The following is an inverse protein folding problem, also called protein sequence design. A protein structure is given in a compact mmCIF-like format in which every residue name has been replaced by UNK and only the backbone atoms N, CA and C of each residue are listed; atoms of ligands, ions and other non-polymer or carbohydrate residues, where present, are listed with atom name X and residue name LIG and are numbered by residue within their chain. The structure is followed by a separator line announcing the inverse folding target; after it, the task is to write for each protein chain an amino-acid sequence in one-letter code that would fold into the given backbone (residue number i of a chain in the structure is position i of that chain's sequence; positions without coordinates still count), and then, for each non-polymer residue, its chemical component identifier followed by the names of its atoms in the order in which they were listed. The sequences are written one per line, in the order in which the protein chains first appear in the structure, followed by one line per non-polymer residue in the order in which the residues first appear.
data_IF_631736558215
#
_entry.id   IF_631736558215
#
_cell.length_a   1.000
_cell.length_b   1.000
_cell.length_c   1.000
_cell.angle_alpha   90.00
_cell.angle_beta   90.00
_cell.angle_gamma   90.00
#
_symmetry.space_group_name_H-M   'P 1'
#
loop_
_entity.id
_entity.type
_entity.pdbx_description
1 polymer ?
#
# COMPACT_ATOMS: atom_id res chain seq x y z
N UNK A 1 -7.19 12.94 -7.10
CA UNK A 1 -5.79 12.35 -6.71
C UNK A 1 -5.24 13.04 -6.01
N UNK A 2 -4.86 14.55 -6.48
CA UNK A 2 -3.52 15.17 -5.62
C UNK A 2 -4.62 15.89 -3.81
N UNK A 3 -5.83 16.46 -4.02
CA UNK A 3 -6.64 16.47 -2.61
C UNK A 3 -6.03 15.28 -1.71
N UNK A 4 -5.61 13.97 -2.20
CA UNK A 4 -5.61 13.13 -1.08
C UNK A 4 -3.78 12.87 -0.91
N UNK A 5 -3.12 13.23 -2.16
CA UNK A 5 -1.64 13.63 -2.07
C UNK A 5 -1.31 13.96 -0.70
N UNK A 6 -2.03 15.32 -0.98
CA UNK A 6 -1.53 16.42 -0.42
C UNK A 6 -2.28 16.36 1.72
N UNK A 7 -3.61 15.26 1.81
CA UNK A 7 -4.15 14.95 2.47
C UNK A 7 -2.93 14.38 3.58
N UNK A 8 -2.11 13.01 2.62
CA UNK A 8 -1.36 11.83 3.25
C UNK A 8 0.06 12.51 3.54
N UNK A 9 0.45 13.44 2.86
CA UNK A 9 1.49 14.83 3.39
C UNK A 9 1.30 15.37 4.54
N UNK A 10 0.62 16.50 4.59
CA UNK A 10 -0.01 16.46 6.06
C UNK A 10 0.01 15.43 6.81
N UNK A 11 -0.93 14.66 6.83
CA UNK A 11 -1.05 13.46 7.80
C UNK A 11 0.32 12.82 8.39
N UNK A 12 1.30 12.45 7.31
CA UNK A 12 2.73 11.93 7.94
C UNK A 12 3.38 13.29 8.46
N UNK A 13 3.27 14.79 8.28
CA UNK A 13 3.83 16.14 9.12
C UNK A 13 3.45 15.66 10.30
N UNK A 14 2.55 15.28 10.58
CA UNK A 14 1.88 15.16 12.20
C UNK A 14 2.39 14.75 12.84
N UNK A 15 3.39 15.26 13.85
CA UNK A 15 3.90 14.59 14.94
C UNK A 15 3.66 13.78 16.07
N UNK A 16 2.61 12.12 15.82
CA UNK A 16 1.82 11.97 16.72
C UNK A 16 2.81 11.82 17.65
N UNK A 17 2.98 12.22 18.51
CA UNK A 17 4.34 11.98 19.44
C UNK A 17 2.96 11.70 20.64
N UNK A 18 1.95 11.77 20.87
CA UNK A 18 0.65 11.44 21.45
C UNK A 18 0.67 10.39 21.59
N UNK A 19 0.76 9.33 22.26
CA UNK A 19 -0.40 7.55 22.26
C UNK A 19 -1.75 8.17 22.20
N UNK A 20 -2.15 8.11 20.94
CA UNK A 20 -3.34 8.51 20.67
C UNK A 20 -4.37 7.52 20.29
N UNK A 21 -5.09 6.51 20.77
CA UNK A 21 -6.47 6.09 21.01
C UNK A 21 -6.89 5.44 19.70
N UNK A 22 -6.38 6.68 18.69
CA UNK A 22 -7.26 6.64 17.42
C UNK A 22 -6.94 5.88 16.39
N UNK A 23 -5.05 6.14 16.49
CA UNK A 23 -4.45 5.24 15.43
C UNK A 23 -5.00 4.30 15.03
N UNK A 24 -5.98 3.22 15.47
CA UNK A 24 -6.25 2.31 14.96
C UNK A 24 -7.36 2.49 13.60
N UNK A 25 -8.26 3.50 14.23
CA UNK A 25 -9.17 3.54 13.19
C UNK A 25 -8.63 4.57 12.11
N UNK A 26 -7.37 5.50 12.25
CA UNK A 26 -6.81 5.89 10.78
C UNK A 26 -6.17 5.03 10.35
N UNK A 27 -5.36 3.89 11.01
CA UNK A 27 -4.84 1.94 9.72
C UNK A 27 -6.03 1.99 9.52
N UNK A 28 -7.41 1.85 9.81
CA UNK A 28 -8.34 1.03 9.27
C UNK A 28 -9.10 2.18 8.07
N UNK A 29 -9.06 3.20 8.25
CA UNK A 29 -9.28 4.19 7.71
C UNK A 29 -8.56 4.31 5.92
N UNK A 30 -7.47 3.97 6.33
CA UNK A 30 -6.06 4.04 5.55
C UNK A 30 -6.26 2.82 4.41
N UNK A 31 -6.74 1.67 5.37
CA UNK A 31 -6.73 0.60 4.58
C UNK A 31 -8.08 0.36 4.04
N UNK A 32 -8.92 1.13 4.27
CA UNK A 32 -10.25 1.50 2.94
C UNK A 32 -10.17 2.34 2.22
N UNK A 33 -9.48 3.38 2.64
CA UNK A 33 -8.77 3.89 1.14
C UNK A 33 -7.97 3.58 0.00
N UNK A 34 -6.74 2.73 0.65
CA UNK A 34 -6.19 1.42 -0.56
C UNK A 34 -6.90 1.03 -0.68
N UNK A 35 -7.82 0.09 -0.90
CA UNK A 35 -8.69 -0.42 -1.18
C UNK A 35 -9.52 -0.20 -2.73
N UNK A 36 -10.48 1.27 -1.88
CA UNK A 36 -10.51 1.89 -2.88
C UNK A 36 -10.40 2.48 -4.26
N UNK A 37 -8.75 3.07 -3.62
CA UNK A 37 -7.83 3.35 -4.61
C UNK A 37 -7.58 2.72 -5.81
N UNK A 38 -7.53 1.48 -4.79
CA UNK A 38 -7.18 0.09 -6.50
C UNK A 38 -8.18 -0.20 -7.05
N UNK A 39 -9.27 -0.07 -6.69
CA UNK A 39 -10.47 -0.16 -7.73
C UNK A 39 -10.92 0.81 -8.63
N UNK A 40 -10.73 2.27 -8.32
CA UNK A 40 -11.00 3.06 -9.03
C UNK A 40 -9.62 3.61 -9.59
N UNK A 41 -8.55 3.28 -9.69
CA UNK A 41 -7.17 3.93 -10.17
C UNK A 41 -6.51 2.68 -11.42
N UNK A 42 -6.33 2.77 -12.22
CA UNK A 42 -5.32 2.43 -13.04
C UNK A 42 -3.72 3.01 -12.71
N UNK A 43 -2.55 1.85 -12.69
CA UNK A 43 -1.44 1.82 -12.54
C UNK A 43 -0.73 2.93 -13.57
N UNK A 44 -0.28 3.83 -13.31
CA UNK A 44 0.73 5.08 -13.76
C UNK A 44 1.11 5.66 -12.50
N UNK A 45 1.97 6.71 -13.31
CA UNK A 45 3.16 7.66 -12.00
C UNK A 45 1.96 8.28 -11.05
N UNK A 46 0.60 8.51 -11.69
CA UNK A 46 0.25 9.51 -10.45
C UNK A 46 -0.27 9.02 -9.53
N UNK A 47 -1.37 7.35 -10.11
CA UNK A 47 -1.72 6.45 -8.92
C UNK A 47 -0.20 5.70 -8.09
N UNK A 48 0.89 5.50 -8.79
CA UNK A 48 1.89 5.13 -8.22
C UNK A 48 2.29 5.81 -6.76
N UNK A 49 2.32 7.14 -7.28
CA UNK A 49 2.60 7.80 -6.12
C UNK A 49 1.65 8.05 -4.67
N UNK A 50 0.41 8.16 -5.65
CA UNK A 50 -0.90 8.16 -4.40
C UNK A 50 -0.47 6.28 -3.65
N UNK A 51 -0.40 5.73 -4.31
CA UNK A 51 0.00 4.38 -3.31
C UNK A 51 0.76 4.09 -2.58
N UNK A 52 1.73 4.74 -2.88
CA UNK A 52 3.17 4.41 -2.30
C UNK A 52 2.83 5.55 -0.87
N UNK A 53 1.92 6.75 -0.85
CA UNK A 53 2.35 7.55 0.11
C UNK A 53 1.09 6.58 0.88
N UNK A 54 -0.06 6.04 0.52
CA UNK A 54 -0.94 5.30 1.37
C UNK A 54 -0.27 4.62 2.20
N UNK A 55 0.35 3.45 1.81
CA UNK A 55 1.14 2.43 2.12
C UNK A 55 2.26 3.02 3.05
N UNK A 56 3.20 3.86 3.09
CA UNK A 56 4.11 4.48 3.92
C UNK A 56 3.28 5.00 5.17
N UNK A 57 1.91 5.39 4.94
CA UNK A 57 1.10 6.02 6.01
C UNK A 57 0.56 5.24 7.08
N UNK A 58 -0.26 4.08 6.40
CA UNK A 58 -0.51 2.53 7.06
C UNK A 58 0.72 1.78 7.73
N UNK A 59 2.06 2.11 7.00
CA UNK A 59 2.93 1.38 8.10
C UNK A 59 3.54 2.14 9.13
N UNK A 60 3.83 3.50 8.90
CA UNK A 60 4.06 4.28 9.88
C UNK A 60 3.20 4.00 11.18
N UNK A 61 2.13 4.23 10.73
CA UNK A 61 0.93 4.60 12.06
C UNK A 61 0.97 2.99 12.33
N UNK A 62 0.88 2.00 11.92
CA UNK A 62 0.77 0.89 12.23
C UNK A 62 1.50 0.07 13.55
N UNK A 63 3.11 0.83 12.86
CA UNK A 63 4.00 0.37 13.89
C UNK A 63 4.36 1.73 14.63
N UNK A 64 3.56 2.37 14.88
CA UNK A 64 2.68 2.84 16.29
C UNK A 64 1.78 2.78 17.03
N UNK A 65 1.21 2.04 16.85
CA UNK A 65 0.44 1.22 17.28
C UNK A 65 0.85 0.14 18.91
N UNK A 66 0.61 0.29 20.07
CA UNK A 66 0.83 -0.57 21.19
C UNK A 66 0.08 -1.69 21.09
N UNK A 67 1.68 -2.90 20.73
CA UNK A 67 0.92 -4.50 20.66
C UNK A 67 0.78 -4.98 22.10
N UNK A 68 0.25 -3.79 22.71
CA UNK A 68 -0.63 -4.89 24.19
C UNK A 68 -1.87 -3.76 24.22
N UNK A 69 -2.34 -2.79 23.20
CA UNK A 69 -3.89 -2.34 23.46
C UNK A 69 -4.87 -3.28 22.75
N UNK A 70 -5.76 -3.30 23.69
CA UNK A 70 -6.94 -4.11 23.63
C UNK A 70 -7.85 -3.42 22.24
N UNK A 71 -7.07 -3.03 21.26
CA UNK A 71 -8.10 -2.06 20.41
C UNK A 71 -7.10 -3.39 18.90
N UNK A 72 -6.18 -3.80 19.12
CA UNK A 72 -5.02 -4.47 18.19
C UNK A 72 -5.91 -6.15 17.74
N UNK A 73 -7.04 -6.26 18.05
CA UNK A 73 -7.51 -7.27 17.86
C UNK A 73 -8.43 -7.23 16.51
N UNK A 74 -9.25 -6.09 16.36
CA UNK A 74 -9.77 -4.64 15.66
C UNK A 74 -9.46 -4.92 14.64
N UNK A 75 -8.10 -4.45 14.24
CA UNK A 75 -7.31 -3.78 13.01
C UNK A 75 -6.87 -5.19 12.41
N UNK A 76 -6.34 -6.46 13.09
CA UNK A 76 -6.29 -7.25 12.80
C UNK A 76 -7.59 -7.53 11.86
N UNK A 77 -8.79 -7.87 12.22
CA UNK A 77 -10.29 -8.40 11.87
C UNK A 77 -10.33 -7.24 10.41
N UNK A 78 -10.03 -5.86 10.48
CA UNK A 78 -10.13 -4.91 9.38
C UNK A 78 -8.74 -5.63 8.17
N UNK A 79 -7.86 -5.83 8.14
CA UNK A 79 -7.04 -6.15 8.02
C UNK A 79 -7.13 -7.55 7.43
N UNK A 80 -7.14 -8.32 7.80
CA UNK A 80 -7.98 -9.90 7.31
C UNK A 80 -8.77 -9.22 6.07
N UNK A 81 -10.32 -8.64 6.31
CA UNK A 81 -11.03 -8.42 5.28
C UNK A 81 -11.14 -8.08 4.19
N UNK A 82 -9.70 -7.47 4.23
CA UNK A 82 -9.65 -6.33 2.86
C UNK A 82 -7.77 -6.85 2.96
N UNK A 83 -7.13 -8.07 3.31
CA UNK A 83 -5.93 -8.03 2.46
C UNK A 83 -6.24 -9.44 1.24
N UNK A 84 -6.53 -9.75 1.33
CA UNK A 84 -7.24 -11.19 -0.19
C UNK A 84 -7.41 -9.56 -1.36
N UNK A 85 -8.84 -9.07 -1.11
CA UNK A 85 -9.20 -8.23 -2.11
C UNK A 85 -8.07 -7.07 -2.51
N UNK A 86 -7.59 -6.29 -1.45
CA UNK A 86 -6.27 -5.95 -1.79
C UNK A 86 -4.90 -6.67 -2.71
N UNK A 87 -4.60 -7.29 -2.34
CA UNK A 87 -3.36 -8.23 -2.75
C UNK A 87 -4.36 -8.60 -4.28
N UNK A 88 -5.39 -9.17 -4.11
CA UNK A 88 -6.35 -9.65 -5.84
C UNK A 88 -5.77 -8.41 -6.48
N UNK A 89 -6.09 -7.10 -6.00
CA UNK A 89 -6.35 -5.71 -6.89
C UNK A 89 -5.18 -5.36 -7.42
N UNK A 90 -3.92 -5.66 -6.26
CA UNK A 90 -2.75 -5.25 -6.94
C UNK A 90 -2.18 -6.36 -8.10
N UNK A 91 -2.13 -7.27 -7.46
CA UNK A 91 -1.90 -8.51 -8.97
C UNK A 91 -2.13 -8.21 -10.10
N UNK A 92 -3.49 -7.75 -10.26
CA UNK A 92 -4.57 -7.86 -11.76
C UNK A 92 -4.23 -6.49 -12.09
N UNK A 93 -4.06 -5.43 -11.51
CA UNK A 93 -3.26 -4.26 -12.00
C UNK A 93 -1.98 -4.05 -12.36
N UNK A 94 -1.04 -4.48 -11.67
CA UNK A 94 0.15 -4.86 -12.33
C UNK A 94 0.54 -5.54 -13.44
N UNK A 95 -0.07 -6.69 -13.53
CA UNK A 95 -0.20 -7.84 -14.81
C UNK A 95 -0.67 -7.00 -15.88
N UNK A 96 -1.95 -6.40 -16.00
CA UNK A 96 -1.99 -5.56 -17.02
C UNK A 96 -1.69 -4.55 -17.40
N UNK A 97 -0.25 -4.12 -16.61
CA UNK A 97 0.44 -2.93 -16.83
C UNK A 97 2.07 -3.74 -17.65
N UNK A 98 1.65 -5.09 -18.47
CA UNK A 98 2.83 -5.27 -19.18
C UNK A 98 4.70 -4.68 -19.27
N UNK A 99 3.74 -3.49 -19.66
CA UNK A 99 5.00 -2.49 -20.24
C UNK A 99 5.46 -1.86 -19.12
N UNK A 100 6.90 -1.40 -18.36
CA UNK A 100 7.16 -0.06 -18.42
C UNK A 100 7.78 0.99 -19.40
N UNK A 101 6.45 1.83 -19.54
CA UNK A 101 6.91 2.37 -20.83
C UNK A 101 7.72 3.96 -20.73
N UNK A 102 8.27 3.73 -19.51
CA UNK A 102 9.28 5.06 -19.32
C UNK A 102 9.74 4.59 -18.21
N UNK A 103 11.19 5.33 -17.92
CA UNK A 103 12.09 5.30 -16.59
C UNK A 103 10.89 5.71 -15.29
N UNK A 104 10.56 6.65 -15.84
CA UNK A 104 9.68 7.46 -15.15
C UNK A 104 8.48 6.66 -13.77
N UNK A 105 8.25 5.98 -15.16
CA UNK A 105 6.69 5.05 -14.63
C UNK A 105 7.48 3.70 -13.91
N UNK A 106 8.82 3.24 -14.70
CA UNK A 106 9.76 2.33 -13.57
C UNK A 106 9.65 2.99 -12.00
N UNK A 107 10.29 3.41 -12.62
CA UNK A 107 10.97 4.04 -10.85
C UNK A 107 9.36 4.13 -9.90
N UNK A 108 8.59 5.01 -10.30
CA UNK A 108 7.40 5.01 -9.41
C UNK A 108 6.28 3.24 -9.29
N UNK A 109 6.52 2.74 -10.10
CA UNK A 109 5.69 1.39 -9.99
C UNK A 109 6.84 0.67 -9.03
N UNK A 110 7.94 0.68 -9.34
CA UNK A 110 8.99 0.00 -8.11
C UNK A 110 9.14 0.33 -6.87
N UNK A 111 8.84 1.53 -6.55
CA UNK A 111 8.44 2.58 -5.40
C UNK A 111 7.31 1.71 -4.77
N UNK A 112 6.14 1.56 -5.28
CA UNK A 112 4.90 1.16 -4.55
C UNK A 112 5.38 -0.63 -4.53
N UNK A 113 5.89 -1.39 -5.18
CA UNK A 113 6.28 -2.66 -4.77
C UNK A 113 7.21 -2.81 -3.33
N UNK A 114 8.44 -1.94 -3.74
CA UNK A 114 9.20 -1.47 -2.52
C UNK A 114 8.23 -1.40 -1.29
N UNK A 115 6.89 -0.88 -1.45
CA UNK A 115 6.56 -0.15 0.02
C UNK A 115 5.35 -1.73 0.27
N UNK A 116 4.88 -2.28 -0.80
CA UNK A 116 4.97 -3.61 -0.60
C UNK A 116 5.86 -4.79 0.44
N UNK A 117 6.66 -4.68 0.11
CA UNK A 117 7.75 -5.61 0.93
C UNK A 117 8.20 -5.17 2.51
N UNK A 118 8.17 -3.74 2.43
CA UNK A 118 8.42 -3.19 3.92
C UNK A 118 7.03 -2.89 4.67
N UNK A 119 5.86 -3.50 4.21
CA UNK A 119 4.47 -3.07 4.90
C UNK A 119 4.24 -4.15 6.17
N UNK A 120 4.59 -3.71 7.21
CA UNK A 120 4.41 -4.49 8.79
C UNK A 120 2.92 -4.45 8.96
N UNK A 121 2.23 -4.89 8.77
CA UNK A 121 0.55 -5.66 9.07
C UNK A 121 0.85 -7.04 8.94
N UNK A 122 -0.55 -7.12 9.77
CA UNK A 122 -0.59 -8.86 9.59
C UNK A 122 -0.88 -9.36 8.39
N UNK A 123 -0.21 -10.73 7.93
CA UNK A 123 -0.17 -11.29 6.71
C UNK A 123 0.88 -10.13 5.73
N UNK A 124 1.68 -9.50 6.10
CA UNK A 124 2.39 -8.79 5.57
C UNK A 124 3.67 -9.37 4.72
N UNK A 125 3.76 -10.79 4.98
CA UNK A 125 4.69 -11.77 4.25
C UNK A 125 3.78 -11.71 2.47
N UNK A 126 2.39 -12.22 2.87
CA UNK A 126 1.66 -12.13 1.42
C UNK A 126 2.26 -11.14 0.80
N UNK A 127 2.25 -9.94 1.25
CA UNK A 127 2.35 -8.54 0.19
C UNK A 127 3.82 -8.75 -0.30
N UNK A 128 5.01 -9.69 0.67
CA UNK A 128 6.30 -9.88 -0.11
C UNK A 128 6.19 -10.65 -1.20
N UNK A 129 5.72 -11.58 -0.88
CA UNK A 129 5.07 -12.81 -2.09
C UNK A 129 4.93 -11.96 -3.43
N UNK A 130 3.55 -11.35 -2.96
CA UNK A 130 3.29 -10.68 -3.99
C UNK A 130 4.10 -9.90 -4.99
N UNK A 131 5.04 -8.77 -3.98
CA UNK A 131 6.00 -8.40 -4.62
C UNK A 131 6.86 -8.62 -5.73
N UNK A 132 7.29 -9.96 -5.19
CA UNK A 132 7.82 -10.95 -5.84
C UNK A 132 7.50 -11.28 -7.07
N UNK A 133 6.22 -12.11 -7.00
CA UNK A 133 5.32 -12.31 -8.14
C UNK A 133 5.39 -11.39 -9.28
N UNK A 134 5.16 -9.91 -8.86
CA UNK A 134 5.29 -8.88 -9.46
C UNK A 134 6.26 -8.49 -10.51
N UNK A 135 7.65 -8.88 -9.79
CA UNK A 135 8.37 -8.87 -10.05
C UNK A 135 9.17 -9.94 -11.31
N UNK A 136 8.79 -11.20 -11.18
CA UNK A 136 8.96 -12.23 -11.82
C UNK A 136 8.16 -11.53 -13.41
N UNK A 137 6.60 -11.30 -13.28
CA UNK A 137 6.35 -11.51 -14.80
C UNK A 137 6.75 -10.32 -15.23
N UNK A 138 7.31 -9.26 -14.45
CA UNK A 138 7.42 -8.35 -15.49
C UNK A 138 9.08 -8.58 -15.85
N UNK A 139 9.84 -9.19 -15.62
CA UNK A 139 11.00 -9.65 -16.05
C UNK A 139 10.96 -10.94 -17.11
N UNK A 140 9.84 -11.33 -17.35
CA UNK A 140 9.39 -12.51 -18.08
C UNK A 140 8.47 -11.31 -19.46
N UNK A 141 7.90 -10.63 -18.85
CA UNK A 141 7.32 -9.71 -19.77
C UNK A 141 8.52 -8.89 -20.68
N UNK A 142 9.93 -8.69 -20.29
CA UNK A 142 10.29 -7.44 -20.92
C UNK A 142 11.63 -8.69 -21.95
N UNK A 143 11.91 -9.75 -21.61
CA UNK A 143 12.66 -11.13 -22.47
C UNK A 143 11.51 -11.25 -23.37
N UNK A 144 10.61 -11.56 -23.16
CA UNK A 144 9.72 -11.98 -24.24
C UNK A 144 9.04 -10.61 -25.62
N UNK A 145 9.67 -9.28 -24.61
CA UNK A 145 9.30 -8.30 -25.58
C UNK A 145 10.19 -8.09 -26.80
#
# INVERSE_FOLDING_TARGET
IHHCEFFLDELQSLNFNKINCNRVHLVEALINMLHVSLERTDINDVSCNLLSKVLKCINTFYKSIDLFDKVMPKIEETVFKNVSNILKNFKIKFEKSCKWTSLKNLESQLKVIAMLVDLEIPNGEDFKELALDILKNKVVCEVEA
#
